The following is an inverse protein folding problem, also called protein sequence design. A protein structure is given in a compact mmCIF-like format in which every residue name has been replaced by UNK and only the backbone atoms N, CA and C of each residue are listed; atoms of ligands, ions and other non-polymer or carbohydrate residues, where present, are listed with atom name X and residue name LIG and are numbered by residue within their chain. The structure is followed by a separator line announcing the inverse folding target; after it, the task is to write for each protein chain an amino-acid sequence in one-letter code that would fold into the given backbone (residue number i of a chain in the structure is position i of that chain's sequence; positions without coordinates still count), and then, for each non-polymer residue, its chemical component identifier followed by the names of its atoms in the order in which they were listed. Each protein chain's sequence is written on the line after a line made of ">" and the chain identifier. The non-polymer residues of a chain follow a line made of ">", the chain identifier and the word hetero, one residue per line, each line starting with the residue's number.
data_IF_609915628042
#
_entry.id   IF_609915628042
#
_cell.length_a   1.000
_cell.length_b   1.000
_cell.length_c   1.000
_cell.angle_alpha   90.00
_cell.angle_beta   90.00
_cell.angle_gamma   90.00
#
_symmetry.space_group_name_H-M   'P 1'
#
loop_
_entity.id
_entity.type
_entity.pdbx_description
1 polymer ?
#
# COMPACT_ATOMS: atom_id res chain seq x y z
N UNK A 1 27.90 -8.64 -34.51
CA UNK A 1 28.54 -9.40 -32.95
C UNK A 1 29.51 -8.88 -32.32
N UNK A 2 29.91 -7.01 -32.66
CA UNK A 2 30.50 -6.54 -32.17
C UNK A 2 30.32 -5.01 -31.88
N UNK A 3 28.74 -4.68 -31.15
CA UNK A 3 27.91 -3.40 -30.83
C UNK A 3 27.40 -3.18 -29.77
N UNK A 4 27.88 -4.21 -28.54
CA UNK A 4 26.73 -3.69 -27.32
C UNK A 4 28.49 -3.68 -26.49
N UNK A 5 29.19 -2.99 -26.43
CA UNK A 5 30.39 -3.23 -25.34
C UNK A 5 30.07 -1.86 -24.88
N UNK A 6 29.49 -0.95 -25.29
CA UNK A 6 29.53 0.38 -24.49
C UNK A 6 28.77 1.13 -23.37
N UNK A 7 27.96 -0.32 -22.59
CA UNK A 7 27.13 0.21 -21.45
C UNK A 7 27.61 -0.56 -20.07
N UNK A 8 29.03 0.25 -19.91
CA UNK A 8 29.47 -0.41 -18.65
C UNK A 8 29.12 1.01 -17.47
N UNK A 9 28.40 2.32 -17.97
CA UNK A 9 27.59 3.00 -17.15
C UNK A 9 26.53 2.41 -16.16
N UNK A 10 25.41 1.52 -17.26
CA UNK A 10 24.47 1.07 -16.58
C UNK A 10 24.52 -0.49 -15.77
N UNK A 11 25.66 -0.61 -15.78
CA UNK A 11 26.04 -1.73 -14.43
C UNK A 11 26.46 -1.34 -13.32
N UNK A 12 26.62 0.06 -13.04
CA UNK A 12 26.98 0.64 -11.84
C UNK A 12 25.64 0.90 -11.89
N UNK A 13 24.89 1.68 -11.98
CA UNK A 13 23.48 2.21 -11.57
C UNK A 13 23.03 0.74 -11.43
N UNK A 14 22.89 -0.66 -11.66
CA UNK A 14 22.14 -1.66 -10.97
C UNK A 14 23.31 -2.14 -9.92
N UNK A 15 24.39 -1.71 -9.94
CA UNK A 15 25.27 -2.45 -8.94
C UNK A 15 24.68 -1.66 -7.36
N UNK A 16 24.81 0.01 -7.85
CA UNK A 16 24.44 0.74 -6.96
C UNK A 16 23.03 0.92 -6.12
N UNK A 17 22.14 0.61 -6.75
CA UNK A 17 21.02 -0.06 -6.24
C UNK A 17 20.96 -1.53 -5.59
N UNK A 18 22.00 -2.39 -6.37
CA UNK A 18 21.95 -3.68 -5.16
C UNK A 18 22.46 -3.43 -4.05
N UNK A 19 23.25 -2.43 -3.50
CA UNK A 19 24.21 -2.22 -2.82
C UNK A 19 23.30 -2.56 -1.23
N UNK A 20 22.93 -3.80 -1.13
CA UNK A 20 22.37 -4.03 0.09
C UNK A 20 22.90 -3.53 1.19
N UNK A 21 23.50 -2.24 1.38
CA UNK A 21 23.53 -1.84 3.06
C UNK A 21 22.43 -0.35 3.62
N UNK A 22 22.45 0.24 2.21
CA UNK A 22 21.86 1.09 2.85
C UNK A 22 20.38 0.74 3.34
N UNK A 23 19.69 -0.09 2.31
CA UNK A 23 18.00 -0.71 2.67
C UNK A 23 18.10 -1.14 3.66
N UNK A 24 18.98 -2.61 4.12
CA UNK A 24 19.51 -3.17 5.28
C UNK A 24 19.65 -2.32 6.50
N UNK A 25 20.31 -1.00 6.29
CA UNK A 25 20.71 0.08 7.22
C UNK A 25 19.42 0.26 7.88
N UNK A 26 18.82 1.22 6.76
CA UNK A 26 17.18 1.64 7.23
C UNK A 26 16.03 0.54 7.84
N UNK A 27 16.52 -1.20 7.43
CA UNK A 27 15.29 -1.59 7.90
C UNK A 27 15.42 -2.09 9.31
N UNK A 28 17.10 -1.90 9.74
CA UNK A 28 17.65 -2.46 11.37
C UNK A 28 17.58 -1.12 12.12
N UNK A 29 16.76 0.23 11.80
CA UNK A 29 16.78 1.09 12.43
C UNK A 29 15.63 1.12 12.88
N UNK A 30 14.68 0.32 12.60
CA UNK A 30 13.10 -0.19 13.23
C UNK A 30 13.59 -1.13 12.88
N UNK A 31 13.22 -1.68 14.74
CA UNK A 31 12.22 -3.47 15.16
C UNK A 31 10.80 -3.31 14.27
N UNK A 32 10.47 -2.40 13.65
CA UNK A 32 8.89 -2.75 13.01
C UNK A 32 9.04 -3.45 11.75
N UNK A 33 8.01 -4.12 11.96
CA UNK A 33 7.49 -5.52 11.20
C UNK A 33 7.18 -4.46 9.78
N UNK A 34 7.37 -5.08 8.67
CA UNK A 34 6.92 -4.09 7.31
C UNK A 34 5.26 -4.38 7.44
N UNK A 35 4.83 -3.35 7.15
CA UNK A 35 3.18 -3.39 6.78
C UNK A 35 3.52 -2.38 5.89
N UNK A 36 2.76 -2.87 4.47
CA UNK A 36 1.94 -2.46 3.44
C UNK A 36 0.88 -2.00 2.99
N UNK A 37 0.29 -1.29 2.17
CA UNK A 37 -1.07 -1.40 2.19
C UNK A 37 -1.62 -1.12 0.56
N UNK A 38 -2.78 -1.59 0.44
CA UNK A 38 -3.22 -0.98 -0.90
C UNK A 38 -5.09 -0.62 -0.44
N UNK A 39 -5.62 0.69 -0.77
CA UNK A 39 -6.26 1.32 -0.31
C UNK A 39 -7.03 2.08 -1.68
N UNK A 40 -7.72 1.20 -2.70
CA UNK A 40 -9.03 1.78 -3.72
C UNK A 40 -10.19 2.31 -2.93
N UNK A 41 -10.34 3.13 -4.24
CA UNK A 41 -11.75 3.52 -3.79
C UNK A 41 -13.07 2.66 -4.62
N UNK A 42 -13.67 2.52 -4.28
CA UNK A 42 -14.83 1.24 -4.57
C UNK A 42 -15.37 2.43 -5.94
N UNK A 43 -14.61 2.66 -6.84
CA UNK A 43 -15.61 3.51 -8.15
C UNK A 43 -16.00 2.70 -9.31
N UNK A 44 -15.37 1.63 -8.87
CA UNK A 44 -16.32 0.58 -10.58
C UNK A 44 -15.20 -0.57 -9.98
N UNK A 45 -14.96 -1.24 -11.39
CA UNK A 45 -14.11 -2.09 -11.62
C UNK A 45 -12.22 -1.87 -10.77
N UNK A 46 -11.80 -2.80 -10.64
CA UNK A 46 -10.41 -3.24 -10.60
C UNK A 46 -9.72 -2.98 -12.01
N UNK A 47 -9.25 -2.46 -12.38
CA UNK A 47 -8.27 -2.08 -13.58
C UNK A 47 -6.64 -2.48 -13.62
N UNK A 48 -6.15 -3.27 -14.73
CA UNK A 48 -4.83 -3.54 -14.54
C UNK A 48 -3.59 -2.58 -13.40
N UNK A 49 -3.79 -1.70 -13.57
CA UNK A 49 -2.98 -0.36 -12.85
C UNK A 49 -3.20 -0.74 -11.46
N UNK A 50 -4.28 -0.95 -10.80
CA UNK A 50 -4.50 -1.34 -9.52
C UNK A 50 -4.06 -2.02 -9.56
N UNK A 51 -4.38 -3.65 -9.80
CA UNK A 51 -3.60 -5.02 -9.89
C UNK A 51 -1.65 -4.70 -9.86
N UNK A 52 -1.43 -4.32 -10.17
CA UNK A 52 -0.05 -3.97 -10.72
C UNK A 52 0.93 -3.59 -9.29
N UNK A 53 -0.03 -2.43 -8.43
CA UNK A 53 0.11 -1.51 -7.48
C UNK A 53 -0.01 -2.29 -6.34
N UNK A 54 -1.27 -3.16 -6.45
CA UNK A 54 -1.24 -4.39 -5.29
C UNK A 54 -0.06 -5.51 -5.44
N UNK A 55 0.20 -5.87 -6.43
CA UNK A 55 0.88 -6.71 -6.49
C UNK A 55 2.61 -6.15 -6.11
N UNK A 56 2.89 -5.33 -6.26
CA UNK A 56 4.01 -4.62 -5.83
C UNK A 56 4.32 -4.75 -4.78
N UNK A 57 2.85 -4.17 -3.61
CA UNK A 57 2.91 -4.42 -2.52
C UNK A 57 3.10 -5.61 -1.82
N UNK A 58 2.50 -6.67 -2.41
CA UNK A 58 2.22 -7.62 -1.83
C UNK A 58 3.48 -8.81 -1.84
N UNK A 59 3.93 -8.76 -3.24
CA UNK A 59 6.00 -8.86 -3.25
C UNK A 59 6.91 -8.56 -2.16
N UNK A 60 6.41 -7.20 -1.68
CA UNK A 60 7.25 -6.64 -0.70
C UNK A 60 7.66 -7.17 0.43
N UNK A 61 5.85 -6.98 0.84
CA UNK A 61 5.66 -7.67 2.12
C UNK A 61 6.33 -9.43 2.39
N UNK A 62 5.63 -10.33 1.56
CA UNK A 62 6.17 -10.99 1.60
C UNK A 62 7.98 -11.33 1.25
N UNK A 63 8.44 -10.88 0.71
CA UNK A 63 10.00 -11.01 0.54
C UNK A 63 10.12 -10.43 1.97
N UNK A 64 9.65 -9.53 3.41
CA UNK A 64 10.19 -9.28 4.41
C UNK A 64 9.26 -9.67 5.25
N UNK A 65 8.21 -10.56 5.00
CA UNK A 65 7.98 -11.62 6.64
C UNK A 65 6.82 -10.59 6.90
N UNK A 66 6.62 -9.51 6.25
CA UNK A 66 5.50 -8.19 6.31
C UNK A 66 4.03 -8.53 6.54
N UNK A 67 2.55 -7.64 6.57
CA UNK A 67 1.50 -7.58 6.44
C UNK A 67 1.19 -6.78 5.32
N UNK A 68 0.44 -7.48 4.23
CA UNK A 68 -0.14 -6.45 3.17
C UNK A 68 -1.68 -6.20 3.87
N UNK A 69 -1.73 -4.93 4.23
CA UNK A 69 -3.52 -4.83 3.92
C UNK A 69 -4.28 -4.27 2.90
N UNK A 70 -5.47 -4.58 3.22
CA UNK A 70 -6.48 -3.93 2.42
C UNK A 70 -7.44 -2.57 3.06
N UNK A 71 -7.74 -1.52 2.06
CA UNK A 71 -8.38 -0.49 2.80
C UNK A 71 -9.09 -0.21 2.35
N UNK A 72 -10.27 0.24 1.89
CA UNK A 72 -11.56 0.82 1.39
C UNK A 72 -11.45 2.47 1.44
N UNK A 73 -11.09 3.26 0.27
CA UNK A 73 -11.49 4.70 0.11
C UNK A 73 -12.24 5.02 -0.43
N UNK A 74 -13.31 5.06 0.77
CA UNK A 74 -15.11 5.26 0.19
C UNK A 74 -15.36 6.72 0.96
N UNK A 75 -14.79 7.60 0.66
CA UNK A 75 -15.10 9.26 1.17
C UNK A 75 -15.94 9.79 0.35
N UNK A 76 -15.74 9.29 -1.75
CA UNK A 76 -16.33 10.07 -2.73
C UNK A 76 -17.56 9.42 -2.99
N UNK A 77 -18.58 9.53 -1.94
CA UNK A 77 -19.99 9.00 -2.34
C UNK A 77 -20.71 9.36 -3.62
N UNK A 78 -19.83 10.34 -4.41
CA UNK A 78 -20.39 10.39 -5.86
C UNK A 78 -20.39 9.26 -6.45
N UNK A 79 -19.01 8.84 -6.68
CA UNK A 79 -18.11 7.87 -7.58
C UNK A 79 -18.60 6.38 -6.84
N UNK A 80 -19.58 6.21 -6.04
CA UNK A 80 -19.50 4.84 -5.53
C UNK A 80 -20.27 3.94 -6.17
N UNK A 81 -19.95 2.55 -6.24
CA UNK A 81 -20.51 1.42 -7.47
C UNK A 81 -20.82 0.85 -6.20
N UNK A 82 -22.42 0.32 -6.63
CA UNK A 82 -22.72 -1.23 -5.51
C UNK A 82 -22.35 -2.20 -5.69
N UNK A 83 -20.97 -2.70 -4.96
CA UNK A 83 -20.51 -4.15 -5.92
C UNK A 83 -19.26 -4.01 -5.91
N UNK A 84 -18.89 -3.03 -5.94
CA UNK A 84 -17.61 -2.74 -6.54
C UNK A 84 -16.70 -3.45 -5.26
N UNK A 85 -16.60 -3.43 -4.20
CA UNK A 85 -15.84 -3.73 -3.10
C UNK A 85 -15.97 -5.25 -3.13
N UNK A 86 -16.89 -5.79 -3.49
CA UNK A 86 -17.31 -7.56 -3.69
C UNK A 86 -15.97 -7.29 -4.91
N UNK A 87 -16.18 -6.86 -6.00
CA UNK A 87 -15.49 -7.34 -7.03
C UNK A 87 -14.16 -7.21 -7.09
N UNK A 88 -13.87 -6.00 -6.45
CA UNK A 88 -12.02 -5.97 -5.76
C UNK A 88 -11.30 -6.74 -5.01
N UNK A 89 -12.32 -7.40 -4.23
CA UNK A 89 -11.65 -8.88 -3.27
C UNK A 89 -12.07 -9.85 -4.20
N UNK A 90 -12.98 -10.44 -4.97
CA UNK A 90 -12.76 -11.54 -6.12
C UNK A 90 -11.78 -11.40 -7.03
N UNK A 91 -11.61 -10.49 -7.63
CA UNK A 91 -10.51 -10.42 -8.15
C UNK A 91 -9.16 -10.55 -7.62
N UNK A 92 -8.99 -10.12 -6.46
CA UNK A 92 -7.88 -10.54 -5.94
C UNK A 92 -7.42 -11.81 -5.31
N UNK A 93 -8.21 -12.49 -5.18
CA UNK A 93 -8.62 -13.80 -4.48
C UNK A 93 -8.43 -15.03 -5.95
N UNK A 94 -9.43 -14.22 -7.22
CA UNK A 94 -8.60 -15.08 -8.20
C UNK A 94 -7.34 -14.52 -8.67
N UNK A 95 -6.62 -14.01 -8.46
CA UNK A 95 -5.40 -13.40 -8.64
C UNK A 95 -4.35 -14.35 -8.06
N UNK A 96 -4.81 -15.13 -6.04
CA UNK A 96 -4.01 -15.67 -5.43
C UNK A 96 -3.66 -14.77 -4.88
N UNK A 97 -3.37 -13.34 -4.89
CA UNK A 97 -3.18 -12.31 -4.16
C UNK A 97 -4.27 -12.23 -2.65
N UNK A 98 -3.70 -12.87 -1.40
CA UNK A 98 -4.06 -12.76 0.27
C UNK A 98 -3.76 -11.40 0.62
N UNK A 99 -4.87 -10.80 0.81
CA UNK A 99 -4.31 -9.78 2.46
C UNK A 99 -4.43 -10.68 4.01
N UNK A 100 -3.60 -9.99 4.45
CA UNK A 100 -3.50 -10.03 6.06
C UNK A 100 -4.05 -9.90 7.07
N UNK A 101 -4.78 -8.45 6.35
CA UNK A 101 -5.33 -7.47 7.64
C UNK A 101 -6.46 -6.27 6.27
N UNK A 102 -7.66 -6.04 6.89
CA UNK A 102 -8.46 -5.41 6.21
C UNK A 102 -10.12 -5.42 5.97
N UNK A 103 -10.61 -4.48 5.11
CA UNK A 103 -11.97 -5.29 5.12
C UNK A 103 -12.10 -6.59 4.75
N UNK A 104 -12.98 -6.92 5.72
CA UNK A 104 -13.51 -8.23 5.68
C UNK A 104 -12.62 -9.29 5.91
N UNK A 105 -11.29 -9.39 6.27
CA UNK A 105 -10.25 -10.18 6.62
C UNK A 105 -9.97 -9.75 8.30
N UNK A 106 -10.63 -8.79 9.08
CA UNK A 106 -10.13 -8.34 10.25
C UNK A 106 -8.66 -7.88 10.56
N UNK A 107 -8.27 -7.70 11.84
CA UNK A 107 -7.05 -7.08 12.60
C UNK A 107 -7.33 -6.72 13.15
N UNK A 108 -6.12 -5.70 13.82
CA UNK A 108 -5.96 -5.06 14.96
C UNK A 108 -6.26 -3.59 14.95
N UNK A 109 -5.94 -2.85 13.59
CA UNK A 109 -6.23 -1.72 13.28
C UNK A 109 -7.20 -1.03 12.78
N UNK A 110 -7.99 -1.40 13.08
CA UNK A 110 -9.46 -1.53 12.15
C UNK A 110 -10.23 0.18 12.65
N UNK A 111 -11.22 0.61 12.22
CA UNK A 111 -11.72 0.24 10.99
C UNK A 111 -10.90 0.80 9.83
N UNK A 112 -11.47 -0.51 8.60
CA UNK A 112 -10.55 -0.41 7.66
C UNK A 112 -11.20 0.03 5.92
N UNK A 113 -12.30 0.75 6.26
CA UNK A 113 -12.96 1.89 5.92
C UNK A 113 -12.84 3.01 6.24
N UNK A 114 -12.52 3.94 5.21
CA UNK A 114 -11.73 5.42 5.49
C UNK A 114 -13.35 6.35 5.99
N UNK A 115 -14.73 5.89 5.58
CA UNK A 115 -15.73 7.11 5.79
C UNK A 115 -15.84 6.55 7.50
N UNK A 116 -15.50 5.16 8.26
CA UNK A 116 -15.54 4.65 9.48
C UNK A 116 -14.66 5.30 9.94
N UNK A 117 -13.65 6.07 9.91
CA UNK A 117 -12.75 6.54 10.73
C UNK A 117 -12.57 8.38 11.19
N UNK A 118 -13.65 8.62 11.29
CA UNK A 118 -13.88 9.63 11.14
C UNK A 118 -13.77 10.29 12.67
N UNK A 119 -13.48 9.35 13.65
CA UNK A 119 -13.31 9.92 15.08
C UNK A 119 -12.16 9.84 15.30
N UNK A 120 -11.26 8.86 14.44
CA UNK A 120 -10.00 8.89 14.80
C UNK A 120 -9.17 10.01 14.02
N UNK A 121 -10.00 10.13 12.91
CA UNK A 121 -8.79 11.84 12.34
C UNK A 121 -9.28 12.98 12.65
N UNK A 122 -10.66 13.08 13.55
CA UNK A 122 -10.83 14.39 14.71
C UNK A 122 -9.98 14.57 15.60
N UNK A 123 -9.32 13.62 16.43
CA UNK A 123 -8.57 13.32 17.39
C UNK A 123 -7.03 14.18 16.84
N UNK A 124 -6.54 13.37 15.82
CA UNK A 124 -5.51 13.88 15.10
C UNK A 124 -5.50 15.63 14.57
N UNK A 125 -6.40 15.62 14.13
CA UNK A 125 -6.69 17.12 13.32
C UNK A 125 -6.75 18.01 14.36
N UNK A 126 -7.21 17.87 16.09
CA UNK A 126 -7.20 18.68 17.19
C UNK A 126 -5.62 19.23 17.62
N UNK A 127 -5.15 17.30 17.33
CA UNK A 127 -3.66 17.79 17.91
C UNK A 127 -3.02 18.36 16.94
N UNK A 128 -3.10 18.69 16.03
CA UNK A 128 -2.68 19.37 14.56
C UNK A 128 -2.52 21.30 14.98
N UNK A 129 -4.03 20.95 15.09
CA UNK A 129 -4.20 22.56 15.75
C UNK A 129 -3.93 23.16 16.62
N UNK A 130 -4.16 22.21 17.91
CA UNK A 130 -3.08 22.83 19.14
C UNK A 130 -1.75 23.10 19.10
N UNK A 131 -0.74 22.16 18.44
CA UNK A 131 0.40 22.28 18.13
C UNK A 131 0.43 23.47 16.87
N UNK A 132 0.10 23.91 16.64
CA UNK A 132 -0.06 25.07 15.29
C UNK A 132 0.83 24.57 13.88
N UNK A 133 0.41 23.28 13.53
CA UNK A 133 0.75 22.63 12.22
C UNK A 133 -0.25 22.39 11.31
N UNK A 134 -1.39 23.07 12.00
CA UNK A 134 -2.64 23.11 10.94
C UNK A 134 -3.42 24.41 11.11
N UNK A 135 -4.42 25.03 10.10
CA UNK A 135 -5.03 25.77 10.42
C UNK A 135 -6.23 25.90 9.75
N UNK A 136 -7.27 26.24 10.46
CA UNK A 136 -8.77 26.55 9.98
C UNK A 136 -8.88 27.42 8.48
#
# INVERSE_FOLDING_TARGET
>A
LRKYEKNGQYSNIYRNFAQKSSIDHVLTMTERKVRVRFAPSPTGALHIGGVRTALYNYLFARRHGGDFVFRIEDTDSHRFVPGAEEYIIESFRWLGIQFDEGVSFGGEYGPYRQSERREIYKEYIEKLLANGKAYI
#
